data_IF_790970736198
#
_entry.id   IF_790970736198
#
_cell.length_a   1.000
_cell.length_b   1.000
_cell.length_c   1.000
_cell.angle_alpha   90.00
_cell.angle_beta   90.00
_cell.angle_gamma   90.00
#
_symmetry.space_group_name_H-M   'P 1'
#
loop_
_entity.id
_entity.type
_entity.pdbx_description
1 polymer ?
#
# COMPACT_ATOMS: atom_id res chain seq x y z
N UNK A 1 -10.60 -14.47 8.50
CA UNK A 1 -11.77 -13.54 9.47
C UNK A 1 -12.21 -12.26 8.52
N UNK A 2 -13.06 -12.16 8.30
CA UNK A 2 -13.54 -10.94 7.40
C UNK A 2 -14.21 -9.91 8.24
N UNK A 3 -13.92 -8.79 8.60
CA UNK A 3 -14.15 -7.77 9.35
C UNK A 3 -13.89 -6.37 9.03
N UNK A 4 -14.65 -5.18 9.15
CA UNK A 4 -14.38 -3.99 9.26
C UNK A 4 -13.98 -3.79 7.81
N UNK A 5 -14.02 -2.07 7.21
CA UNK A 5 -13.53 -1.98 5.63
C UNK A 5 -13.61 -0.55 5.86
N UNK A 6 -12.74 0.23 6.45
CA UNK A 6 -12.46 1.87 6.05
C UNK A 6 -11.64 1.87 4.62
N UNK A 7 -11.93 2.99 4.16
CA UNK A 7 -10.96 3.81 2.88
C UNK A 7 -9.63 3.96 3.56
N UNK A 8 -8.59 3.32 2.35
CA UNK A 8 -7.62 3.56 2.70
C UNK A 8 -7.10 5.01 1.96
N UNK A 9 -7.77 5.84 2.03
CA UNK A 9 -6.81 7.14 1.68
C UNK A 9 -7.26 7.97 2.45
N UNK A 10 -9.09 8.31 3.27
CA UNK A 10 -8.75 9.37 4.25
C UNK A 10 -8.73 8.53 5.97
N UNK A 11 -8.83 7.32 6.07
CA UNK A 11 -8.30 6.32 6.89
C UNK A 11 -7.32 5.16 6.87
N UNK A 12 -7.02 4.47 7.69
CA UNK A 12 -6.07 3.57 7.63
C UNK A 12 -5.89 2.17 6.77
N UNK A 13 -7.32 2.10 6.32
CA UNK A 13 -7.94 0.72 5.04
C UNK A 13 -7.19 -0.59 5.91
N UNK A 14 -6.71 -0.80 7.01
CA UNK A 14 -7.21 -2.23 7.55
C UNK A 14 -8.63 -2.68 7.66
N UNK A 15 -8.41 -3.89 7.77
CA UNK A 15 -9.36 -4.65 8.56
C UNK A 15 -9.40 -4.68 9.96
N UNK A 16 -9.97 -4.56 11.11
CA UNK A 16 -10.07 -4.10 12.80
C UNK A 16 -9.18 -5.08 13.20
N UNK A 17 -8.50 -4.17 14.56
CA UNK A 17 -7.60 -4.94 15.50
C UNK A 17 -8.06 -5.97 16.10
N UNK A 18 -9.55 -5.33 16.43
CA UNK A 18 -10.54 -7.21 16.87
C UNK A 18 -9.56 -8.28 15.86
N UNK A 19 -10.17 -8.03 15.19
CA UNK A 19 -9.89 -9.33 13.70
C UNK A 19 -8.52 -9.84 14.28
N UNK A 20 -7.55 -8.86 13.78
CA UNK A 20 -6.24 -9.37 13.92
C UNK A 20 -5.77 -10.03 15.17
N UNK A 21 -5.96 -9.12 16.04
CA UNK A 21 -5.72 -9.96 17.63
C UNK A 21 -6.56 -11.24 18.01
N UNK A 22 -7.61 -11.47 17.45
CA UNK A 22 -8.43 -12.65 17.76
C UNK A 22 -7.29 -13.26 17.05
N UNK A 23 -6.99 -13.91 15.39
CA UNK A 23 -6.53 -14.35 14.68
C UNK A 23 -5.10 -14.50 15.66
N UNK A 24 -4.40 -13.48 16.17
CA UNK A 24 -2.84 -14.00 16.41
C UNK A 24 -3.00 -15.10 18.02
N UNK A 25 -4.06 -14.94 18.50
CA UNK A 25 -4.32 -16.07 19.74
C UNK A 25 -5.00 -17.78 19.66
N UNK A 26 -5.30 -17.55 18.03
CA UNK A 26 -5.67 -18.66 17.70
C UNK A 26 -4.83 -19.53 16.46
N UNK A 27 -4.22 -18.57 15.66
CA UNK A 27 -3.60 -19.36 14.69
C UNK A 27 -2.01 -19.36 14.92
N UNK A 28 -1.04 -19.68 14.36
CA UNK A 28 0.28 -19.91 14.44
C UNK A 28 0.91 -18.35 13.32
N UNK A 29 0.31 -18.75 12.16
CA UNK A 29 0.17 -17.46 11.50
C UNK A 29 -1.29 -16.61 11.20
N UNK A 30 -1.05 -15.15 10.99
CA UNK A 30 -1.96 -14.29 10.63
C UNK A 30 -1.72 -13.35 9.35
N UNK A 31 -2.24 -13.80 8.52
CA UNK A 31 -2.26 -12.74 7.58
C UNK A 31 -3.14 -12.24 6.98
N UNK A 32 -2.90 -11.06 6.90
CA UNK A 32 -3.53 -9.46 6.77
C UNK A 32 -3.29 -8.40 5.52
N UNK A 33 -3.94 -7.04 5.51
CA UNK A 33 -3.27 -6.57 4.29
C UNK A 33 -4.24 -5.05 4.83
N UNK A 34 -3.18 -4.43 4.12
CA UNK A 34 -3.68 -2.63 4.01
C UNK A 34 -3.86 -2.41 2.40
N UNK A 35 -5.02 -1.72 2.03
CA UNK A 35 -5.33 -1.45 0.92
C UNK A 35 -4.75 -0.09 0.33
N UNK A 36 -4.80 -0.47 -0.81
CA UNK A 36 -3.59 0.39 -1.41
C UNK A 36 -2.37 -0.05 -2.12
N UNK A 37 -1.30 0.29 -2.34
CA UNK A 37 -0.37 -0.20 -2.55
C UNK A 37 0.57 -0.08 -1.20
N UNK A 38 1.92 -0.09 -1.23
CA UNK A 38 3.06 -0.30 0.05
C UNK A 38 3.06 1.62 0.79
N UNK A 39 3.23 2.26 -0.06
CA UNK A 39 2.83 3.49 0.33
C UNK A 39 2.04 4.20 1.10
N UNK A 40 0.63 3.46 1.25
CA UNK A 40 -0.30 3.78 1.51
C UNK A 40 -0.80 3.14 2.80
N UNK A 41 -1.14 1.79 2.48
CA UNK A 41 -1.91 0.73 2.98
C UNK A 41 -1.09 0.19 3.87
N UNK A 42 0.37 -0.19 3.40
CA UNK A 42 1.89 -0.10 4.50
C UNK A 42 2.02 0.59 5.46
N UNK A 43 2.09 1.89 4.93
CA UNK A 43 2.86 2.90 5.57
C UNK A 43 1.42 2.82 6.71
N UNK A 44 0.06 3.09 6.63
CA UNK A 44 -0.87 3.18 7.89
C UNK A 44 -1.03 2.15 8.60
N UNK A 45 -0.82 0.73 8.47
CA UNK A 45 -0.78 -0.17 9.00
C UNK A 45 0.23 -0.12 9.95
N UNK A 46 1.65 0.20 9.75
CA UNK A 46 2.64 0.36 10.27
C UNK A 46 2.76 1.45 11.43
N UNK A 47 2.32 2.66 10.70
CA UNK A 47 2.07 4.39 11.61
C UNK A 47 0.85 4.64 12.44
N UNK A 48 -0.15 3.66 12.22
CA UNK A 48 -1.31 3.97 12.59
C UNK A 48 -1.47 2.83 13.63
N UNK A 49 -2.16 1.47 12.48
CA UNK A 49 -2.81 0.18 13.34
C UNK A 49 -1.51 -0.44 14.30
N UNK A 50 -0.70 -1.02 13.79
CA UNK A 50 0.44 -1.23 14.14
C UNK A 50 0.71 -0.97 15.80
N UNK A 51 1.23 0.42 15.79
CA UNK A 51 1.73 1.16 16.37
C UNK A 51 0.80 1.31 17.70
N UNK A 52 -0.51 1.75 17.26
CA UNK A 52 -1.71 1.61 18.51
C UNK A 52 -2.28 0.65 18.82
N UNK A 53 -2.09 -0.46 18.49
CA UNK A 53 -2.47 -1.48 18.55
C UNK A 53 -1.06 -2.24 19.12
N UNK A 54 -0.01 -2.36 19.63
CA UNK A 54 0.65 -2.94 19.83
C UNK A 54 1.03 -4.31 19.07
N UNK A 55 0.95 -4.08 17.66
CA UNK A 55 0.68 -5.21 16.39
C UNK A 55 2.96 -4.84 16.26
N UNK A 56 3.18 -6.07 16.58
CA UNK A 56 4.71 -6.08 15.56
C UNK A 56 4.31 -7.36 13.96
N UNK A 57 4.24 -6.66 13.05
CA UNK A 57 4.49 -7.37 12.07
C UNK A 57 5.57 -8.38 11.69
N UNK A 58 5.71 -9.94 11.43
CA UNK A 58 6.92 -10.53 11.40
C UNK A 58 7.67 -10.72 9.99
N UNK A 59 6.67 -10.44 9.08
CA UNK A 59 6.96 -10.56 7.36
C UNK A 59 6.35 -9.50 7.16
N UNK A 60 6.44 -8.63 5.29
CA UNK A 60 5.64 -8.69 4.39
C UNK A 60 5.63 -8.76 3.01
N UNK A 61 4.49 -9.07 2.46
CA UNK A 61 4.69 -10.13 1.06
C UNK A 61 4.21 -8.94 0.07
N UNK A 62 5.15 -8.04 -0.39
CA UNK A 62 4.67 -7.21 -1.65
C UNK A 62 4.19 -8.11 -2.47
N UNK A 63 2.96 -7.82 -3.46
CA UNK A 63 2.37 -8.44 -4.26
C UNK A 63 3.14 -7.57 -5.57
N UNK A 64 3.29 -7.99 -7.09
CA UNK A 64 3.60 -7.74 -7.78
C UNK A 64 2.88 -8.44 -9.12
N UNK A 65 2.96 -7.42 -10.51
CA UNK A 65 2.76 -8.50 -11.84
C UNK A 65 3.59 -7.89 -12.71
N UNK A 66 3.62 -8.19 -13.81
CA UNK A 66 4.32 -7.98 -14.79
C UNK A 66 3.93 -6.96 -15.50
N UNK A 67 2.43 -7.54 -15.64
CA UNK A 67 1.69 -6.11 -16.59
C UNK A 67 1.63 -4.76 -15.65
N UNK A 68 1.84 -4.45 -14.63
CA UNK A 68 1.14 -3.49 -13.56
C UNK A 68 3.00 -2.91 -13.69
N UNK A 69 3.93 -3.72 -13.50
CA UNK A 69 5.30 -3.10 -14.05
C UNK A 69 5.44 -2.47 -15.32
N UNK A 70 4.79 -3.14 -16.51
CA UNK A 70 5.19 -2.15 -17.27
C UNK A 70 4.11 -1.44 -18.22
N UNK A 71 3.26 -1.51 -17.39
CA UNK A 71 2.09 -0.20 -16.65
C UNK A 71 2.84 0.94 -16.20
N UNK A 72 3.63 0.74 -14.97
CA UNK A 72 4.70 1.79 -14.62
C UNK A 72 6.06 1.97 -15.40
N UNK A 73 6.14 1.42 -16.44
CA UNK A 73 7.43 1.81 -17.59
C UNK A 73 6.53 2.48 -18.34
N UNK A 74 5.24 2.94 -18.44
CA UNK A 74 4.29 3.90 -19.69
C UNK A 74 4.24 3.21 -20.16
N UNK A 75 3.43 1.71 -20.17
CA UNK A 75 2.82 1.10 -21.37
C UNK A 75 1.20 1.16 -20.94
N UNK A 76 0.15 1.47 -22.51
CA UNK A 76 -0.62 1.58 -22.43
C UNK A 76 -1.84 0.11 -21.77
N UNK A 77 -2.90 0.76 -21.41
CA UNK A 77 -3.48 -0.29 -20.42
C UNK A 77 -3.78 -1.77 -21.29
N UNK A 78 -4.32 -1.28 -22.78
CA UNK A 78 -4.76 -2.23 -24.17
C UNK A 78 -3.54 -3.09 -24.63
N UNK A 79 -2.43 -2.61 -24.32
CA UNK A 79 -1.17 -3.15 -24.53
C UNK A 79 0.06 -4.17 -23.52
N UNK A 80 -1.01 -4.03 -22.43
CA UNK A 80 -0.10 -4.69 -21.46
C UNK A 80 0.06 -5.97 -21.59
N UNK A 81 -0.85 -6.85 -22.38
CA UNK A 81 -0.50 -8.45 -23.19
C UNK A 81 0.53 -8.49 -23.65
N UNK A 82 1.43 -7.67 -24.53
CA UNK A 82 2.48 -8.24 -25.26
C UNK A 82 3.80 -7.95 -24.73
N UNK A 83 4.39 -8.48 -24.53
CA UNK A 83 6.03 -8.57 -24.18
C UNK A 83 6.62 -7.80 -24.25
N UNK A 84 7.19 -6.83 -23.42
CA UNK A 84 8.17 -5.61 -23.63
C UNK A 84 8.76 -5.49 -21.87
N UNK A 85 10.26 -5.91 -22.32
CA UNK A 85 11.27 -6.01 -21.21
C UNK A 85 12.01 -4.66 -20.79
N UNK A 86 11.43 -3.74 -21.97
CA UNK A 86 12.10 -2.31 -22.07
C UNK A 86 11.10 -1.75 -21.00
N UNK A 87 9.94 -1.58 -20.90
CA UNK A 87 9.07 -1.00 -19.92
C UNK A 87 8.59 -1.63 -19.02
N UNK A 88 9.29 -2.90 -19.11
CA UNK A 88 9.27 -4.00 -17.38
C UNK A 88 10.34 -2.96 -16.56
N UNK A 89 11.62 -3.26 -17.09
CA UNK A 89 12.88 -2.65 -16.89
C UNK A 89 12.34 -1.24 -16.10
N UNK A 90 12.00 -0.21 -16.75
CA UNK A 90 11.29 1.02 -17.01
C UNK A 90 10.91 1.17 -15.53
N UNK A 91 9.80 -0.06 -15.19
CA UNK A 91 8.56 -0.14 -14.64
C UNK A 91 8.90 -0.39 -13.24
N UNK A 92 9.93 -1.20 -13.05
CA UNK A 92 10.41 -1.68 -11.82
C UNK A 92 10.83 -1.00 -11.02
N UNK A 93 11.43 0.04 -11.20
CA UNK A 93 11.96 1.06 -10.17
C UNK A 93 10.74 1.88 -8.99
N UNK A 94 9.25 1.72 -9.71
CA UNK A 94 8.20 1.58 -8.50
C UNK A 94 8.36 0.27 -7.59
N UNK A 95 8.48 -1.32 -7.87
CA UNK A 95 8.49 -2.09 -6.61
C UNK A 95 9.68 -1.75 -5.99
N UNK A 96 11.27 -1.01 -6.65
CA UNK A 96 12.33 -1.13 -6.14
C UNK A 96 12.01 -0.15 -4.66
N UNK A 97 11.00 1.10 -4.61
CA UNK A 97 10.86 2.25 -3.86
C UNK A 97 10.15 1.18 -2.92
N UNK A 98 9.07 0.48 -3.18
CA UNK A 98 8.14 0.07 -2.10
C UNK A 98 9.37 -1.04 -1.63
N UNK A 99 10.15 -1.68 -2.31
CA UNK A 99 11.33 -2.87 -1.36
C UNK A 99 11.85 -1.76 -0.36
N UNK A 100 12.64 -1.02 -0.71
CA UNK A 100 13.13 0.20 -0.13
C UNK A 100 12.46 0.66 1.29
N UNK A 101 11.08 1.20 1.29
CA UNK A 101 10.26 1.67 2.13
C UNK A 101 10.02 0.59 2.75
N UNK A 102 10.03 -0.84 2.64
CA UNK A 102 9.78 -2.12 3.82
C UNK A 102 10.75 -2.14 4.35
N UNK A 103 12.06 -2.67 3.55
CA UNK A 103 13.05 -3.19 4.15
C UNK A 103 14.16 -1.95 5.17
N UNK A 104 14.12 -0.55 4.28
CA UNK A 104 15.15 0.67 4.82
C UNK A 104 14.13 1.48 5.89
N UNK A 105 12.88 1.99 5.97
CA UNK A 105 11.98 2.72 6.62
C UNK A 105 11.44 1.91 7.66
N UNK A 106 10.85 0.55 7.30
CA UNK A 106 9.83 -0.03 8.26
C UNK A 106 10.83 -1.17 8.79
N UNK A 107 12.17 -1.54 8.33
CA UNK A 107 13.28 -2.65 8.97
C UNK A 107 12.11 -3.97 9.08
N UNK A 108 11.80 -3.71 8.19
CA UNK A 108 10.76 -5.30 7.91
C UNK A 108 11.26 -6.09 7.06
N UNK A 109 11.90 -7.77 7.49
CA UNK A 109 11.49 -8.53 5.93
C UNK A 109 10.91 -8.23 4.87
N UNK A 110 11.13 -8.21 3.37
CA UNK A 110 9.91 -8.29 2.66
C UNK A 110 10.49 -9.46 1.38
N UNK A 111 9.03 -9.96 1.17
CA UNK A 111 9.36 -11.18 0.38
C UNK A 111 8.41 -10.48 -1.25
N UNK A 112 9.18 -10.47 -2.64
CA UNK A 112 8.33 -10.49 -3.58
C UNK A 112 7.20 -11.21 -3.82
N UNK A 113 5.62 -11.68 -4.18
CA UNK A 113 5.12 -12.22 -4.74
C UNK A 113 4.27 -12.25 -6.11
N UNK A 114 5.19 -12.49 -7.12
CA UNK A 114 4.53 -11.86 -8.62
C UNK A 114 3.49 -13.30 -8.78
N UNK A 115 2.79 -12.66 -8.84
CA UNK A 115 1.18 -12.73 -9.20
C UNK A 115 1.40 -13.36 -10.52
N UNK A 116 1.26 -14.55 -10.89
CA UNK A 116 2.08 -14.80 -12.93
C UNK A 116 0.14 -14.52 -13.47
N UNK A 117 0.18 -14.02 -14.69
CA UNK A 117 -0.90 -13.99 -15.25
C UNK A 117 -0.34 -14.85 -16.71
N UNK A 118 -1.20 -15.78 -17.48
CA UNK A 118 -1.13 -16.85 -18.68
C UNK A 118 -0.42 -15.72 -19.62
N UNK A 119 -0.28 -14.87 -20.08
CA UNK A 119 0.76 -13.74 -20.61
C UNK A 119 1.99 -13.75 -20.78
N UNK A 120 1.90 -13.24 -19.17
CA UNK A 120 3.64 -13.09 -18.80
C UNK A 120 4.54 -14.16 -19.47
N UNK A 121 5.50 -14.19 -19.84
CA UNK A 121 6.44 -14.35 -20.92
C UNK A 121 7.72 -15.09 -19.68
N UNK A 122 8.52 -16.19 -19.71
CA UNK A 122 9.21 -16.66 -19.22
C UNK A 122 10.44 -15.75 -18.81
N UNK A 123 10.98 -14.50 -20.19
CA UNK A 123 12.08 -13.56 -20.46
C UNK A 123 11.51 -12.67 -19.11
N UNK A 124 10.25 -12.10 -18.93
CA UNK A 124 9.58 -10.96 -18.43
C UNK A 124 10.08 -11.38 -16.76
N UNK A 125 9.37 -12.95 -16.34
CA UNK A 125 9.60 -13.43 -15.47
C UNK A 125 10.89 -13.47 -14.63
N UNK A 126 11.65 -13.93 -15.32
CA UNK A 126 13.37 -14.30 -15.33
C UNK A 126 13.93 -12.54 -15.08
N UNK A 127 13.81 -11.70 -15.60
CA UNK A 127 13.56 -9.83 -15.80
C UNK A 127 13.77 -9.54 -14.42
N UNK A 128 12.18 -10.09 -13.52
CA UNK A 128 11.56 -9.47 -12.21
C UNK A 128 12.35 -10.24 -11.06
N UNK A 129 12.24 -11.35 -11.24
CA UNK A 129 13.05 -12.28 -10.43
C UNK A 129 15.04 -11.65 -10.09
N UNK A 130 15.64 -11.74 -11.23
CA UNK A 130 17.13 -11.22 -11.37
C UNK A 130 16.98 -10.15 -10.80
N UNK A 131 15.80 -9.28 -10.76
CA UNK A 131 16.02 -7.92 -10.16
C UNK A 131 16.07 -7.95 -8.86
N UNK A 132 14.47 -8.52 -8.51
CA UNK A 132 14.32 -8.53 -6.93
C UNK A 132 15.89 -9.65 -5.89
N UNK A 133 16.24 -10.42 -6.97
CA UNK A 133 17.97 -10.75 -6.19
C UNK A 133 19.21 -10.09 -6.26
N UNK A 134 18.91 -8.92 -7.22
CA UNK A 134 19.63 -7.81 -6.81
C UNK A 134 19.79 -6.98 -6.08
N UNK A 135 18.20 -6.97 -5.64
CA UNK A 135 17.98 -5.76 -4.25
C UNK A 135 17.98 -6.82 -3.20
N UNK A 136 18.38 -7.89 -3.09
CA UNK A 136 18.74 -9.09 -2.03
C UNK A 136 17.25 -9.74 -1.37
N UNK A 137 16.58 -9.22 -1.87
CA UNK A 137 14.60 -9.46 -2.18
C UNK A 137 14.48 -10.52 -2.68
N UNK A 138 14.22 -12.16 -1.93
CA UNK A 138 13.68 -13.05 -2.25
C UNK A 138 12.16 -12.51 -3.06
N UNK A 139 12.28 -13.35 -4.15
CA UNK A 139 10.95 -13.13 -5.27
C UNK A 139 10.23 -14.62 -5.05
N UNK A 140 8.98 -14.82 -5.44
CA UNK A 140 8.13 -16.16 -5.96
C UNK A 140 6.79 -16.16 -6.77
N UNK A 141 7.41 -16.64 -7.70
CA UNK A 141 6.02 -16.86 -8.25
C UNK A 141 5.24 -17.41 -7.54
N UNK A 142 3.59 -16.93 -7.76
CA UNK A 142 2.59 -17.74 -7.47
C UNK A 142 1.25 -17.47 -8.41
N UNK A 143 1.36 -19.00 -8.70
CA UNK A 143 -0.07 -19.58 -9.59
C UNK A 143 -1.50 -18.83 -8.59
N UNK A 144 -1.84 -18.68 -7.19
CA UNK A 144 -2.67 -18.94 -6.50
C UNK A 144 -3.89 -19.33 -7.17
N UNK A 145 -4.25 -17.98 -8.20
CA UNK A 145 -5.66 -17.39 -8.81
C UNK A 145 -5.99 -18.96 -9.52
N UNK A 146 -5.24 -19.53 -10.18
CA UNK A 146 -5.29 -20.96 -11.29
C UNK A 146 -5.68 -21.96 -10.60
N UNK A 147 -4.32 -22.44 -9.64
CA UNK A 147 -3.74 -23.65 -8.56
C UNK A 147 -4.59 -23.53 -7.47
N UNK A 148 -5.25 -22.59 -6.52
CA UNK A 148 -5.10 -22.52 -5.40
C UNK A 148 -4.09 -22.57 -4.31
N UNK A 149 -4.56 -23.13 -3.17
CA UNK A 149 -3.37 -23.01 -2.20
C UNK A 149 -1.96 -23.34 -2.74
N UNK A 150 -1.95 -24.90 -3.54
CA UNK A 150 -0.68 -25.12 -3.94
C UNK A 150 0.05 -24.50 -5.03
N UNK A 151 -0.56 -23.44 -5.91
CA UNK A 151 0.27 -22.76 -6.62
C UNK A 151 0.58 -21.60 -5.55
N UNK A 152 0.73 -21.47 -4.24
CA UNK A 152 1.37 -20.06 -3.37
C UNK A 152 2.33 -21.15 -2.03
N UNK A 153 2.01 -22.40 -2.06
CA UNK A 153 3.10 -23.23 -1.15
C UNK A 153 4.17 -22.89 -0.99
N UNK A 154 5.19 -22.61 -2.14
CA UNK A 154 6.41 -21.88 -2.07
C UNK A 154 6.52 -20.66 -1.47
N UNK A 155 5.71 -19.67 -1.73
CA UNK A 155 5.26 -18.17 -0.48
C UNK A 155 5.53 -18.57 0.52
N UNK A 156 4.34 -19.75 0.80
CA UNK A 156 4.35 -20.08 2.32
C UNK A 156 5.28 -20.35 2.95
N UNK A 157 6.13 -21.30 2.09
CA UNK A 157 7.53 -22.07 2.66
C UNK A 157 8.47 -20.69 3.14
N UNK A 158 8.53 -19.75 2.28
CA UNK A 158 9.27 -19.08 2.15
C UNK A 158 8.92 -17.80 3.35
N UNK A 159 7.71 -17.15 3.42
CA UNK A 159 7.05 -16.66 4.71
C UNK A 159 7.50 -17.03 6.09
N UNK A 160 6.97 -18.46 6.14
CA UNK A 160 7.37 -18.83 7.07
C UNK A 160 9.08 -19.07 7.69
N UNK A 161 10.39 -19.70 6.62
CA UNK A 161 11.63 -19.47 7.16
C UNK A 161 11.84 -18.23 7.22
N UNK A 162 11.71 -16.87 6.57
CA UNK A 162 11.50 -15.12 7.40
C UNK A 162 11.28 -15.12 8.24
N UNK A 163 10.26 -15.55 8.86
CA UNK A 163 9.49 -15.50 10.29
C UNK A 163 9.90 -16.09 11.26
N UNK A 164 10.48 -17.16 11.14
CA UNK A 164 11.20 -18.22 11.68
C UNK A 164 13.06 -17.46 12.02
N UNK A 165 13.24 -17.47 11.10
CA UNK A 165 14.91 -17.31 11.10
C UNK A 165 15.88 -15.81 11.06
N UNK A 166 14.34 -14.94 9.92
CA UNK A 166 15.13 -12.92 9.85
C UNK A 166 14.05 -12.17 10.55
N UNK A 167 13.94 -11.53 12.01
CA UNK A 167 13.64 -11.44 12.92
C UNK A 167 13.39 -9.26 11.79
N UNK A 168 12.58 -8.87 11.47
CA UNK A 168 12.66 -7.50 11.05
C UNK A 168 12.89 -6.82 12.78
N UNK A 169 13.16 -5.55 12.62
CA UNK A 169 13.35 -4.49 13.78
C UNK A 169 11.93 -3.57 13.79
N UNK A 170 11.27 -3.83 12.93
CA UNK A 170 9.80 -2.81 12.83
C UNK A 170 9.95 -1.61 13.36
N UNK A 171 10.64 -0.60 12.25
CA UNK A 171 10.61 1.24 12.68
C UNK A 171 9.49 1.83 12.15
N UNK A 172 9.12 2.86 12.89
CA UNK A 172 8.12 3.47 12.47
C UNK A 172 8.91 4.67 12.04
N UNK A 173 8.04 5.26 10.66
CA UNK A 173 8.86 6.58 9.94
C UNK A 173 9.23 7.99 10.85
N UNK A 174 7.99 7.91 11.92
CA UNK A 174 8.35 9.12 12.52
C UNK A 174 8.49 8.46 14.40
N UNK A 175 8.53 9.62 14.81
CA UNK A 175 8.19 9.55 16.52
C UNK A 175 7.25 10.21 16.88
N UNK A 176 6.76 9.92 18.51
CA UNK A 176 5.53 10.31 19.04
C UNK A 176 5.53 11.48 19.09
N UNK A 177 6.52 12.37 19.44
CA UNK A 177 7.19 13.20 19.83
C UNK A 177 7.59 14.31 19.06
N UNK A 178 7.13 14.06 17.76
CA UNK A 178 7.14 14.53 16.22
C UNK A 178 5.99 15.22 16.23
N UNK A 179 6.41 16.85 16.03
CA UNK A 179 4.99 17.72 15.41
C UNK A 179 4.63 17.33 14.25
N UNK A 180 3.07 17.34 14.35
CA UNK A 180 2.44 16.60 12.88
C UNK A 180 2.79 17.04 11.61
N UNK A 181 3.42 18.40 11.70
CA UNK A 181 4.05 18.87 10.82
C UNK A 181 5.50 17.93 10.08
N UNK A 182 6.09 17.85 11.06
CA UNK A 182 7.03 16.77 10.57
C UNK A 182 6.74 15.59 10.40
N UNK A 183 6.33 14.86 11.36
CA UNK A 183 5.10 13.81 10.67
C UNK A 183 4.76 13.72 9.14
N UNK A 184 4.31 14.57 8.57
CA UNK A 184 3.61 14.61 7.32
C UNK A 184 5.00 14.90 6.45
N UNK A 185 5.86 15.48 6.73
CA UNK A 185 7.49 15.43 6.04
C UNK A 185 8.07 14.22 6.02
N UNK A 186 8.49 13.53 7.23
CA UNK A 186 8.65 12.42 6.99
C UNK A 186 8.18 11.69 6.30
N UNK A 187 7.32 10.93 6.32
CA UNK A 187 6.25 10.35 5.51
C UNK A 187 6.46 10.94 4.12
N UNK A 188 6.12 12.02 3.64
CA UNK A 188 6.79 12.75 2.46
C UNK A 188 8.04 12.58 1.63
N UNK A 189 9.08 12.65 2.30
CA UNK A 189 10.57 12.60 1.75
C UNK A 189 11.20 10.99 2.13
N UNK A 190 10.93 10.54 3.31
CA UNK A 190 11.27 9.17 2.98
C UNK A 190 10.36 7.83 2.74
N UNK A 191 9.21 8.32 2.41
CA UNK A 191 8.53 6.66 1.64
C UNK A 191 8.18 7.13 0.45
N UNK A 192 7.55 8.80 0.10
CA UNK A 192 7.41 9.23 -1.21
C UNK A 192 8.14 8.92 -1.73
N UNK A 193 9.39 9.52 -1.18
CA UNK A 193 10.66 10.49 -1.94
C UNK A 193 10.09 11.89 -2.87
N UNK A 194 9.88 12.55 -1.93
CA UNK A 194 9.31 13.85 -2.45
C UNK A 194 10.64 14.76 -1.76
N UNK A 195 10.82 15.87 -2.67
CA UNK A 195 11.67 16.56 -2.16
C UNK A 195 11.44 17.97 -1.41
N UNK A 196 10.42 18.27 -1.32
CA UNK A 196 9.29 19.18 0.01
C UNK A 196 7.81 18.65 -0.11
N UNK A 197 7.69 19.16 1.50
CA UNK A 197 6.42 19.21 1.83
C UNK A 197 5.94 21.29 1.60
N UNK A 198 4.94 21.37 1.05
CA UNK A 198 4.20 22.81 1.11
C UNK A 198 2.93 22.51 1.57
N UNK A 199 1.82 23.75 2.30
CA UNK A 199 0.99 23.94 2.93
C UNK A 199 0.66 25.42 2.66
N UNK A 200 -0.70 25.96 2.88
CA UNK A 200 -1.40 27.23 3.07
C UNK A 200 -0.97 27.37 4.25
N UNK A 201 -0.60 28.80 4.99
CA UNK A 201 -0.32 29.28 6.01
C UNK A 201 -1.63 28.86 6.70
N UNK A 202 -2.52 29.08 6.55
CA UNK A 202 -3.71 28.25 7.41
C UNK A 202 -3.81 27.01 7.46
N UNK A 203 -3.42 25.77 7.06
CA UNK A 203 -3.77 24.31 7.21
C UNK A 203 -1.87 24.46 8.46
N UNK A 204 -0.81 25.11 8.18
CA UNK A 204 0.17 25.53 9.04
C UNK A 204 -0.02 25.62 10.35
N UNK A 205 -0.72 26.76 10.19
CA UNK A 205 -1.17 27.44 11.44
C UNK A 205 -2.38 25.87 12.57
N UNK A 206 -3.07 25.70 11.65
CA UNK A 206 -4.20 24.70 12.69
C UNK A 206 -3.33 23.39 12.91
N UNK A 207 -2.18 22.68 12.33
CA UNK A 207 -1.24 21.72 12.65
C UNK A 207 -0.34 21.99 13.82
N UNK A 208 -0.08 23.38 13.75
CA UNK A 208 0.56 24.20 14.81
C UNK A 208 -0.12 23.84 15.79
N UNK A 209 -1.72 24.66 16.09
CA UNK A 209 -2.54 24.63 17.20
C UNK A 209 -3.15 23.18 17.52
N UNK A 210 -3.27 22.17 16.87
CA UNK A 210 -3.59 21.27 17.18
C UNK A 210 -1.53 20.05 18.12
N UNK A 211 -0.82 20.57 17.87
CA UNK A 211 0.30 19.77 18.32
C UNK A 211 0.54 19.74 19.59
N UNK A 212 -0.66 21.06 20.32
CA UNK A 212 -0.52 20.94 21.80
C UNK A 212 -1.03 20.43 22.27
N UNK A 213 -2.68 19.51 22.19
CA UNK A 213 -3.45 18.68 22.41
C UNK A 213 -3.28 16.70 21.44
N UNK A 214 -3.16 17.46 20.52
CA UNK A 214 -2.71 16.24 19.45
C UNK A 214 -1.72 15.50 18.88
N UNK A 215 -0.28 16.75 19.46
CA UNK A 215 0.77 16.38 18.32
C UNK A 215 1.59 15.09 18.82
N UNK A 216 0.67 13.77 20.02
CA UNK A 216 1.00 12.28 19.88
C UNK A 216 0.40 12.20 18.62
N UNK A 217 -0.39 12.35 18.01
CA UNK A 217 -1.14 11.56 17.35
C UNK A 217 -0.61 11.23 15.84
N UNK A 218 -0.58 9.82 15.62
CA UNK A 218 -0.27 9.48 13.84
C UNK A 218 -1.16 10.10 12.73
N UNK A 219 -0.41 10.25 11.96
CA UNK A 219 -0.95 11.13 10.65
C UNK A 219 -1.62 10.39 9.44
N UNK A 220 -2.58 10.34 9.36
CA UNK A 220 -3.10 9.73 8.04
C UNK A 220 -3.05 10.62 6.34
N UNK A 221 -1.89 10.56 5.67
CA UNK A 221 -1.86 10.66 4.43
C UNK A 221 -2.97 10.51 3.70
N UNK A 222 -3.47 11.30 2.95
CA UNK A 222 -4.83 10.90 2.04
C UNK A 222 -4.25 11.76 0.58
N UNK A 223 -3.99 11.22 -0.37
CA UNK A 223 -3.41 11.51 -1.57
C UNK A 223 -3.83 10.28 -2.69
N UNK A 224 -3.08 10.66 -3.85
CA UNK A 224 -3.56 9.31 -5.19
C UNK A 224 -3.27 8.09 -4.44
N UNK A 225 -3.60 6.89 -5.06
CA UNK A 225 -3.52 5.52 -5.09
C UNK A 225 -2.30 5.42 -6.08
N UNK A 226 -2.22 6.24 -6.91
CA UNK A 226 -1.64 6.28 -8.30
C UNK A 226 -0.41 6.23 -8.42
N UNK A 227 -0.06 6.89 -7.74
CA UNK A 227 1.91 7.31 -7.61
C UNK A 227 2.29 7.68 -6.57
N UNK A 228 3.15 7.63 -6.40
CA UNK A 228 4.09 8.11 -5.00
C UNK A 228 3.87 9.86 -4.70
N UNK A 229 4.02 10.59 -5.90
CA UNK A 229 3.73 11.86 -5.33
C UNK A 229 2.13 12.08 -5.37
N UNK A 230 1.76 13.32 -5.60
CA UNK A 230 0.26 13.71 -5.51
C UNK A 230 -0.28 14.21 -6.73
N UNK A 231 0.47 13.86 -7.83
CA UNK A 231 -0.09 13.61 -9.58
C UNK A 231 -0.16 12.06 -9.85
N UNK A 232 -1.40 11.62 -9.99
CA UNK A 232 -2.23 10.44 -10.80
C UNK A 232 -1.05 9.74 -11.88
N UNK A 233 -0.44 10.62 -12.69
CA UNK A 233 0.00 10.52 -14.31
C UNK A 233 1.44 10.11 -14.14
N UNK A 234 2.20 10.57 -13.08
CA UNK A 234 3.22 10.36 -12.21
C UNK A 234 3.62 8.83 -12.10
N UNK A 235 3.55 7.91 -13.13
CA UNK A 235 4.43 6.61 -12.69
C UNK A 235 5.69 6.03 -12.45
N UNK A 236 5.67 5.08 -12.23
CA UNK A 236 6.80 4.46 -11.65
C UNK A 236 7.53 5.02 -10.00
N UNK A 237 8.93 5.80 -9.80
CA UNK A 237 9.03 6.19 -9.01
C UNK A 237 9.61 7.82 -9.16
N UNK A 238 8.55 8.70 -8.61
CA UNK A 238 9.00 10.09 -9.14
C UNK A 238 10.12 10.91 -8.26
N UNK A 239 10.72 11.53 -8.25
CA UNK A 239 11.74 12.42 -7.79
C UNK A 239 11.54 13.83 -7.88
N UNK A 240 12.06 14.37 -7.00
CA UNK A 240 11.59 15.98 -6.96
C UNK A 240 10.25 16.63 -7.16
N UNK A 241 9.27 16.17 -6.44
CA UNK A 241 8.14 16.51 -6.63
C UNK A 241 7.96 17.18 -5.43
N UNK A 242 6.95 18.20 -4.98
CA UNK A 242 6.23 18.22 -3.55
C UNK A 242 4.93 17.97 -3.35
N UNK A 243 4.90 17.69 -2.01
CA UNK A 243 3.56 17.25 -1.35
C UNK A 243 3.11 18.60 -1.18
N UNK A 244 1.93 19.54 -1.94
CA UNK A 244 1.09 20.23 -1.14
C UNK A 244 -0.14 19.37 -0.30
N UNK A 245 -0.12 19.83 1.03
CA UNK A 245 -1.42 19.56 1.67
C UNK A 245 -2.50 20.96 1.68
N UNK A 246 -3.12 20.24 1.18
CA UNK A 246 -4.50 21.46 0.78
C UNK A 246 -5.33 21.39 2.16
N UNK A 247 -5.65 20.36 2.49
CA UNK A 247 -6.53 20.44 4.33
C UNK A 247 -6.40 19.30 4.86
N UNK A 248 -6.42 19.99 6.32
CA UNK A 248 -6.15 18.99 7.77
C UNK A 248 -7.44 18.44 8.39
N UNK A 249 -8.25 17.17 8.91
CA UNK A 249 -8.73 17.08 9.37
C UNK A 249 -8.47 16.28 10.57
N UNK A 250 -8.72 16.46 11.82
CA UNK A 250 -8.78 15.71 13.04
C UNK A 250 -10.04 14.42 13.20
N UNK A 251 -9.37 13.47 12.91
CA UNK A 251 -10.23 12.59 13.29
C UNK A 251 -10.24 11.50 14.74
N UNK A 252 -10.41 12.99 15.88
CA UNK A 252 -10.26 12.56 16.95
C UNK A 252 -10.77 11.10 17.79
N UNK A 253 -12.05 10.67 17.02
CA UNK A 253 -12.70 9.27 17.86
C UNK A 253 -11.63 8.28 17.24
N UNK A 254 -11.20 8.65 16.08
CA UNK A 254 -10.12 7.92 15.80
C UNK A 254 -8.21 7.75 16.25
N UNK A 255 -8.45 8.64 16.27
CA UNK A 255 -7.11 8.56 17.04
C UNK A 255 -6.17 9.29 15.88
N UNK A 256 -6.23 9.69 14.82
CA UNK A 256 -5.13 10.09 14.18
C UNK A 256 -6.03 11.83 13.48
N UNK A 257 -4.93 12.27 12.69
CA UNK A 257 -4.72 13.58 11.88
C UNK A 257 -4.71 13.20 10.26
N UNK A 258 -5.75 13.46 9.56
CA UNK A 258 -5.53 13.47 8.17
C UNK A 258 -5.08 14.32 7.37
N UNK A 259 -3.94 14.25 7.05
CA UNK A 259 -3.53 15.22 5.99
C UNK A 259 -3.96 14.95 4.53
N UNK A 260 -4.57 15.68 4.04
CA UNK A 260 -5.20 15.73 2.78
C UNK A 260 -4.05 16.34 1.29
N UNK A 261 -3.49 15.76 0.90
CA UNK A 261 -2.86 16.35 -0.25
C UNK A 261 -3.17 15.86 -2.07
N UNK A 262 -3.13 17.05 -2.29
CA UNK A 262 -3.66 17.02 -4.01
C UNK A 262 -4.75 17.51 -3.98
N UNK A 263 -5.98 17.44 -5.28
CA UNK A 263 -6.84 17.20 -5.79
C UNK A 263 -7.77 16.68 -5.56
N UNK A 264 -8.14 15.33 -4.05
CA UNK A 264 -8.86 14.34 -4.05
C UNK A 264 -10.04 14.19 -3.72
N UNK A 265 -10.84 13.69 -4.22
CA UNK A 265 -12.24 12.96 -4.25
C UNK A 265 -12.29 12.29 -2.75
N UNK A 266 -13.25 12.41 -1.76
CA UNK A 266 -13.29 11.55 -0.48
C UNK A 266 -14.49 11.07 -0.79
N UNK A 267 -15.48 11.18 -1.69
CA UNK A 267 -16.77 10.71 -1.86
C UNK A 267 -16.88 10.32 -3.50
N UNK A 268 -16.81 9.07 -4.22
CA UNK A 268 -17.50 8.62 -5.74
C UNK A 268 -18.16 9.03 -6.03
N UNK A 269 -18.32 9.94 -6.91
CA UNK A 269 -19.80 9.22 -7.57
C UNK A 269 -20.19 8.20 -8.45
N UNK A 270 -21.19 8.37 -8.96
CA UNK A 270 -21.73 7.00 -9.84
C UNK A 270 -21.54 7.19 -11.18
N UNK A 271 -20.93 6.45 -11.83
CA UNK A 271 -20.67 6.22 -13.44
C UNK A 271 -21.81 6.38 -14.44
N UNK A 272 -21.49 7.26 -15.17
CA UNK A 272 -22.78 7.53 -16.90
C UNK A 272 -23.72 6.50 -16.58
N UNK A 273 -23.52 5.24 -16.39
CA UNK A 273 -24.10 4.15 -16.18
C UNK A 273 -23.93 2.90 -15.65
N UNK A 274 -24.76 3.04 -13.75
CA UNK A 274 -23.81 2.32 -12.60
C UNK A 274 -24.25 0.90 -13.53
N UNK A 275 -23.68 0.14 -12.47
CA UNK A 275 -23.98 -1.31 -12.80
C UNK A 275 -25.22 -1.26 -12.08
N UNK A 276 -25.82 -0.71 -11.27
CA UNK A 276 -27.43 -0.94 -10.22
C UNK A 276 -28.71 -1.07 -11.45
N UNK A 277 -28.23 -0.29 -12.54
CA UNK A 277 -29.17 -0.46 -13.82
C UNK A 277 -29.40 -2.01 -14.24
N UNK A 278 -28.31 -3.06 -13.85
CA UNK A 278 -27.92 -4.45 -14.61
C UNK A 278 -28.55 -5.04 -13.22
N UNK A 279 -28.33 -5.18 -12.14
CA UNK A 279 -28.31 -5.87 -10.89
C UNK A 279 -30.07 -6.09 -10.83
N UNK A 280 -29.94 -7.50 -11.00
CA UNK A 280 -31.47 -8.13 -10.86
C UNK A 280 -31.78 -9.11 -10.27
N UNK A 281 -32.97 -9.63 -9.96
CA UNK A 281 -33.43 -11.04 -8.84
C UNK A 281 -34.23 -12.36 -9.78
N UNK A 282 -33.74 -13.23 -10.33
CA UNK A 282 -34.86 -14.10 -11.14
C UNK A 282 -35.90 -14.47 -10.01
N UNK A 283 -36.64 -15.90 -10.85
CA UNK A 283 -38.08 -16.18 -10.11
C UNK A 283 -37.36 -17.16 -9.13
N UNK A 284 -36.42 -17.77 -9.05
CA UNK A 284 -35.54 -19.06 -8.43
C UNK A 284 -34.99 -17.91 -7.29
N UNK A 285 -34.68 -16.71 -6.98
CA UNK A 285 -33.99 -15.96 -5.90
C UNK A 285 -32.34 -15.71 -6.44
N UNK A 286 -32.17 -16.58 -7.63
CA UNK A 286 -30.85 -15.66 -8.05
C UNK A 286 -30.25 -14.47 -8.56
N UNK A 287 -29.50 -13.82 -8.19
CA UNK A 287 -28.80 -12.52 -8.32
C UNK A 287 -27.93 -12.09 -9.67
N UNK A 288 -28.37 -11.27 -10.62
CA UNK A 288 -28.02 -11.55 -11.68
C UNK A 288 -26.96 -9.92 -11.75
N UNK A 289 -26.08 -9.87 -12.45
CA UNK A 289 -25.37 -8.63 -12.69
C UNK A 289 -24.63 -7.77 -11.05
N UNK A 290 -24.38 -8.19 -10.39
CA UNK A 290 -23.53 -7.91 -9.19
C UNK A 290 -21.94 -8.04 -9.11
N UNK A 291 -21.37 -9.35 -10.14
CA UNK A 291 -19.99 -9.41 -9.63
C UNK A 291 -19.88 -9.48 -11.48
#
# INVERSE_FOLDING_TARGET
>A
IIHGGPFANIAHGCNTVTATKTGLKLADYVITEGGFGADLGAEKFINIKSRMAGLKPAAVVLVATIRAMKFQGGVAKDELTNENLEALDKGMVNMERHIKNITDVYGLPCVVCLNHFTLDTDAEVDMLMKRCESLGVKAVVSKHWAEGGAGAEELAKVVADIVDNNPGTHQLTYEDSDSLWEKIEKISTKVYGAASISADAKVKKQLADWNEDYGSYPVCMAKTQMSFSTDPTAIGAPTGHNVHITEVRLANGAGFVVAIAGNMMTMPGLPKVPAAERIDIDDDGNITGLF
#
